data_IF_371493973973
#
_entry.id   IF_371493973973
#
_cell.length_a   1.000
_cell.length_b   1.000
_cell.length_c   1.000
_cell.angle_alpha   90.00
_cell.angle_beta   90.00
_cell.angle_gamma   90.00
#
_symmetry.space_group_name_H-M   'P 1'
#
loop_
_entity.id
_entity.type
_entity.pdbx_description
1 polymer ?
#
# COMPACT_ATOMS: atom_id res chain seq x y z
N UNK A 1 61.33 31.50 -16.54
CA UNK A 1 60.01 30.09 -17.16
C UNK A 1 59.08 29.90 -16.16
N UNK A 2 57.94 29.62 -16.39
CA UNK A 2 56.59 29.67 -15.74
C UNK A 2 56.36 28.15 -15.86
N UNK A 3 55.99 27.31 -14.56
CA UNK A 3 55.19 26.48 -14.59
C UNK A 3 54.71 26.75 -13.32
N UNK A 4 53.14 26.48 -13.00
CA UNK A 4 52.30 26.68 -11.82
C UNK A 4 51.78 25.28 -12.07
N UNK A 5 52.25 24.40 -10.23
CA UNK A 5 51.16 23.78 -9.68
C UNK A 5 50.13 24.12 -9.13
N UNK A 6 49.20 23.57 -10.42
CA UNK A 6 47.53 23.94 -10.18
C UNK A 6 46.78 23.29 -8.91
N UNK A 7 46.39 23.76 -7.74
CA UNK A 7 45.11 23.39 -7.15
C UNK A 7 44.15 23.43 -8.01
N UNK A 8 43.65 21.87 -7.76
CA UNK A 8 42.41 21.55 -8.18
C UNK A 8 41.64 21.76 -7.53
N UNK A 9 40.48 22.72 -7.80
CA UNK A 9 39.43 23.16 -7.73
C UNK A 9 38.74 22.01 -7.30
N UNK A 10 38.18 22.01 -6.28
CA UNK A 10 36.54 21.23 -6.01
C UNK A 10 35.34 22.05 -6.04
N UNK A 11 35.03 21.35 -7.68
CA UNK A 11 33.30 21.76 -8.29
C UNK A 11 32.25 21.57 -7.25
N UNK A 12 32.03 22.47 -6.25
CA UNK A 12 30.61 22.66 -5.33
C UNK A 12 29.67 22.92 -6.41
N UNK A 13 29.36 22.26 -7.22
CA UNK A 13 28.13 21.92 -7.87
C UNK A 13 27.41 20.69 -8.35
N UNK A 14 27.13 19.97 -7.84
CA UNK A 14 26.61 18.46 -8.05
C UNK A 14 25.87 18.22 -6.85
N UNK A 15 25.32 19.20 -6.18
CA UNK A 15 24.75 18.51 -4.97
C UNK A 15 23.18 19.56 -4.77
N UNK A 16 23.01 20.55 -5.32
CA UNK A 16 21.96 21.31 -5.82
C UNK A 16 20.97 21.37 -6.76
N UNK A 17 21.11 20.17 -7.62
CA UNK A 17 20.46 19.93 -8.61
C UNK A 17 19.23 19.65 -8.16
N UNK A 18 18.28 18.22 -7.68
CA UNK A 18 17.77 18.04 -6.78
C UNK A 18 17.09 18.73 -6.22
N UNK A 19 17.54 19.68 -5.44
CA UNK A 19 16.75 20.75 -4.66
C UNK A 19 16.62 21.89 -5.96
N UNK A 20 16.78 22.26 -6.35
CA UNK A 20 16.33 23.30 -7.33
C UNK A 20 15.07 22.91 -8.39
N UNK A 21 15.11 21.64 -8.83
CA UNK A 21 14.31 20.97 -9.12
C UNK A 21 12.86 21.07 -8.97
N UNK A 22 13.10 20.54 -7.25
CA UNK A 22 11.69 20.80 -6.47
C UNK A 22 11.31 22.21 -6.40
N UNK A 23 12.20 23.61 -6.74
CA UNK A 23 11.88 24.96 -6.55
C UNK A 23 11.24 25.50 -8.08
N UNK A 24 11.98 24.64 -9.02
CA UNK A 24 11.15 25.24 -10.54
C UNK A 24 10.21 24.33 -11.20
N UNK A 25 8.95 24.55 -10.49
CA UNK A 25 7.58 24.20 -10.85
C UNK A 25 6.90 24.95 -10.54
N UNK A 26 7.64 26.23 -10.54
CA UNK A 26 6.67 27.55 -10.19
C UNK A 26 5.69 27.67 -12.08
N UNK A 27 5.17 26.50 -12.22
CA UNK A 27 3.45 27.61 -12.97
C UNK A 27 2.51 25.60 -12.48
N UNK A 28 1.61 26.41 -12.44
CA UNK A 28 0.60 25.15 -11.93
C UNK A 28 -0.25 24.95 -13.21
N UNK A 29 0.57 23.73 -13.90
CA UNK A 29 -0.46 22.89 -14.40
C UNK A 29 -1.26 22.24 -13.30
N UNK A 30 -2.57 22.35 -13.03
CA UNK A 30 -3.25 22.02 -11.87
C UNK A 30 -2.93 19.97 -12.10
N UNK A 31 -2.14 20.18 -11.15
CA UNK A 31 -2.08 18.46 -11.02
C UNK A 31 -3.00 17.84 -10.51
N UNK A 32 -4.04 16.84 -11.80
CA UNK A 32 -5.24 16.30 -11.11
C UNK A 32 -5.49 15.95 -9.84
N UNK A 33 -6.00 16.19 -8.93
CA UNK A 33 -6.82 15.97 -7.98
C UNK A 33 -6.88 14.99 -7.39
N UNK A 34 -5.53 14.21 -6.71
CA UNK A 34 -5.97 12.99 -6.02
C UNK A 34 -7.23 12.87 -4.74
N UNK A 35 -7.78 11.85 -5.27
CA UNK A 35 -8.94 11.39 -4.47
C UNK A 35 -8.31 10.61 -3.55
N UNK A 36 -8.86 10.63 -2.18
CA UNK A 36 -8.91 9.35 -1.34
C UNK A 36 -9.73 8.39 -1.69
N UNK A 37 -9.82 6.89 -1.73
CA UNK A 37 -10.44 5.80 -1.81
C UNK A 37 -11.51 6.27 -0.78
N UNK A 38 -12.87 6.16 -0.96
CA UNK A 38 -14.37 6.38 0.18
C UNK A 38 -14.51 5.24 0.45
N UNK A 39 -15.38 5.04 1.79
CA UNK A 39 -15.75 3.83 1.66
C UNK A 39 -16.77 3.27 0.70
N UNK A 40 -17.72 4.56 0.62
CA UNK A 40 -18.87 3.95 -0.80
C UNK A 40 -17.65 3.30 -1.82
N UNK A 41 -16.89 3.75 -2.78
CA UNK A 41 -16.22 3.30 -3.43
C UNK A 41 -15.55 2.15 -3.28
N UNK A 42 -15.17 1.94 -2.02
CA UNK A 42 -14.79 0.47 -1.49
C UNK A 42 -16.04 -0.19 -1.81
N UNK A 43 -16.99 -0.02 -0.92
CA UNK A 43 -18.35 -1.37 -0.90
C UNK A 43 -18.41 -1.54 -2.41
N UNK A 44 -18.46 -0.54 -3.64
CA UNK A 44 -18.73 -0.84 -4.41
C UNK A 44 -17.49 -1.54 -5.32
N UNK A 45 -16.48 -1.77 -5.47
CA UNK A 45 -15.75 -2.54 -5.73
C UNK A 45 -15.77 -3.68 -5.35
N UNK A 46 -15.57 -3.69 -3.64
CA UNK A 46 -16.02 -5.44 -3.10
C UNK A 46 -17.42 -6.08 -3.86
N UNK A 47 -18.75 -5.62 -4.04
CA UNK A 47 -19.56 -5.55 -5.03
C UNK A 47 -19.17 -5.91 -5.82
N UNK A 48 -18.67 -5.68 -6.73
CA UNK A 48 -18.12 -5.95 -8.51
C UNK A 48 -17.18 -7.50 -7.79
N UNK A 49 -16.35 -7.21 -7.12
CA UNK A 49 -15.65 -8.57 -6.91
C UNK A 49 -16.34 -9.92 -6.51
N UNK A 50 -17.18 -9.53 -5.78
CA UNK A 50 -18.19 -10.63 -5.35
C UNK A 50 -19.59 -10.90 -6.23
N UNK A 51 -19.54 -10.37 -7.05
CA UNK A 51 -20.36 -10.44 -8.76
C UNK A 51 -19.65 -11.50 -9.15
N UNK A 52 -18.42 -11.86 -9.37
CA UNK A 52 -17.41 -12.33 -10.31
C UNK A 52 -16.97 -11.74 -11.17
N UNK A 53 -15.96 -10.69 -10.89
CA UNK A 53 -15.31 -9.65 -12.08
C UNK A 53 -14.02 -10.58 -12.66
N UNK A 54 -13.24 -11.54 -11.77
CA UNK A 54 -12.47 -12.70 -12.96
C UNK A 54 -11.94 -14.12 -12.33
N UNK A 55 -11.69 -14.09 -11.41
CA UNK A 55 -11.57 -15.72 -10.75
C UNK A 55 -11.82 -15.93 -9.64
N UNK A 56 -12.51 -16.95 -8.60
CA UNK A 56 -13.15 -16.73 -7.39
C UNK A 56 -11.53 -16.98 -6.44
N UNK A 57 -10.18 -17.35 -6.82
CA UNK A 57 -9.15 -17.10 -6.51
C UNK A 57 -8.35 -15.61 -6.37
N UNK A 58 -8.80 -15.10 -7.70
CA UNK A 58 -8.10 -13.29 -7.52
C UNK A 58 -9.14 -12.17 -7.69
N UNK A 59 -10.38 -12.82 -6.97
CA UNK A 59 -11.52 -12.01 -6.83
C UNK A 59 -11.42 -11.86 -4.87
N UNK A 60 -11.43 -12.71 -4.38
CA UNK A 60 -10.67 -13.26 -2.83
C UNK A 60 -9.72 -12.37 -2.64
N UNK A 61 -8.68 -12.82 -3.37
CA UNK A 61 -7.46 -11.75 -3.56
C UNK A 61 -7.47 -10.08 -3.14
N UNK A 62 -7.92 -10.04 -4.37
CA UNK A 62 -8.33 -8.60 -4.62
C UNK A 62 -9.26 -7.52 -3.63
N UNK A 63 -10.32 -8.43 -3.20
CA UNK A 63 -11.24 -7.83 -2.06
C UNK A 63 -10.42 -7.97 -0.52
N UNK A 64 -9.49 -8.94 -0.34
CA UNK A 64 -8.49 -8.74 0.77
C UNK A 64 -7.44 -8.01 0.53
N UNK A 65 -7.20 -7.48 -0.47
CA UNK A 65 -6.07 -6.66 -0.84
C UNK A 65 -6.16 -5.30 -0.55
N UNK A 66 -7.89 -4.70 -0.99
CA UNK A 66 -8.44 -3.53 -0.63
C UNK A 66 -9.18 -3.35 0.43
N UNK A 67 -9.35 -4.49 1.41
CA UNK A 67 -9.80 -3.92 3.05
C UNK A 67 -8.51 -4.19 3.50
N UNK A 68 -7.71 -4.83 3.51
CA UNK A 68 -6.30 -4.23 3.92
C UNK A 68 -5.68 -2.95 3.55
N UNK A 69 -5.30 -2.55 2.29
CA UNK A 69 -5.24 -1.34 2.29
C UNK A 69 -5.99 -0.51 2.89
N UNK A 70 -7.00 -0.65 2.66
CA UNK A 70 -8.15 0.30 3.06
C UNK A 70 -8.23 0.68 4.88
N UNK A 71 -8.72 -0.26 5.48
CA UNK A 71 -8.85 -0.06 6.84
C UNK A 71 -7.11 -0.27 8.08
N UNK A 72 -6.30 -0.42 6.97
CA UNK A 72 -4.63 -0.53 7.59
C UNK A 72 -4.26 0.88 7.18
N UNK A 73 -4.52 1.62 6.29
CA UNK A 73 -4.20 2.72 5.48
C UNK A 73 -2.91 2.42 4.91
N UNK A 74 -2.79 1.42 4.54
CA UNK A 74 -1.65 1.49 3.89
C UNK A 74 -1.46 1.60 2.18
N UNK A 75 -0.13 2.08 1.73
CA UNK A 75 0.18 2.12 0.59
C UNK A 75 0.18 1.01 -0.34
N UNK A 76 0.16 1.04 -1.18
CA UNK A 76 0.04 -0.52 -2.40
C UNK A 76 1.77 -1.26 -2.36
N UNK A 77 2.30 -0.72 -2.39
CA UNK A 77 4.13 -1.09 -1.68
C UNK A 77 4.42 -1.56 -0.53
N UNK A 78 3.27 -1.48 -0.01
CA UNK A 78 3.58 -2.05 1.72
C UNK A 78 3.12 -3.25 2.27
N UNK A 79 2.35 -3.85 0.93
CA UNK A 79 1.64 -5.02 1.08
C UNK A 79 1.92 -6.01 -0.84
N UNK A 80 2.43 -5.27 -1.57
CA UNK A 80 2.54 -5.75 -2.92
C UNK A 80 3.83 -5.93 -2.62
N UNK A 81 4.41 -7.06 -3.64
CA UNK A 81 5.50 -7.14 -4.28
C UNK A 81 6.11 -6.58 -5.43
N UNK A 82 7.66 -5.72 -4.38
CA UNK A 82 8.27 -4.93 -5.96
C UNK A 82 8.68 -5.10 -7.07
N UNK A 83 9.00 -6.66 -7.33
CA UNK A 83 9.85 -7.16 -8.15
C UNK A 83 9.01 -8.82 -8.48
N UNK A 84 9.67 -9.62 -9.55
CA UNK A 84 8.98 -11.15 -9.74
C UNK A 84 9.91 -11.94 -8.69
N UNK A 85 10.87 -11.17 -8.02
CA UNK A 85 12.17 -11.56 -7.13
C UNK A 85 11.10 -11.37 -5.47
N UNK A 86 11.13 -12.05 -4.67
CA UNK A 86 10.57 -11.79 -3.21
C UNK A 86 11.37 -12.21 -1.96
N UNK A 87 11.73 -11.20 -1.49
CA UNK A 87 12.45 -10.82 -0.22
C UNK A 87 11.74 -11.20 1.23
N UNK A 88 11.28 -12.30 1.75
CA UNK A 88 10.59 -12.27 2.63
C UNK A 88 10.92 -11.44 4.28
N UNK A 89 12.18 -10.87 4.08
CA UNK A 89 12.54 -9.82 5.30
C UNK A 89 12.20 -8.64 5.06
N UNK A 90 11.89 -8.09 3.83
CA UNK A 90 11.48 -7.08 3.37
C UNK A 90 10.21 -6.85 2.71
N UNK A 91 9.51 -7.79 2.44
CA UNK A 91 8.25 -7.85 1.53
C UNK A 91 7.00 -8.77 2.82
N UNK A 92 5.98 -8.34 2.11
CA UNK A 92 4.82 -8.95 3.35
C UNK A 92 4.46 -10.58 3.18
N UNK A 93 4.71 -11.17 3.78
CA UNK A 93 4.55 -12.85 3.95
C UNK A 93 3.45 -12.71 4.57
N UNK A 94 3.31 -14.44 5.12
CA UNK A 94 2.04 -15.38 4.80
C UNK A 94 2.08 -14.91 6.79
N UNK A 95 3.56 -14.75 7.08
CA UNK A 95 3.71 -14.73 8.65
C UNK A 95 3.72 -13.10 9.40
N UNK A 96 3.70 -12.15 8.48
CA UNK A 96 3.26 -10.77 9.11
C UNK A 96 1.98 -10.41 9.07
N UNK A 97 1.10 -11.58 8.84
CA UNK A 97 -0.62 -11.16 9.52
C UNK A 97 -0.67 -12.54 10.57
N UNK A 98 -1.39 -12.20 11.59
CA UNK A 98 -2.02 -12.91 12.63
C UNK A 98 -3.45 -12.75 12.82
N UNK A 99 -3.98 -13.92 13.08
CA UNK A 99 -5.58 -13.74 13.37
C UNK A 99 -5.81 -13.90 14.84
N UNK A 100 -6.62 -12.90 15.56
CA UNK A 100 -6.61 -13.14 16.52
C UNK A 100 -8.65 -13.12 16.85
N UNK A 101 -9.07 -14.43 17.07
CA UNK A 101 -10.45 -14.72 16.63
C UNK A 101 -10.77 -13.90 18.30
N UNK A 102 -11.81 -13.23 18.41
CA UNK A 102 -12.87 -13.53 17.39
C UNK A 102 -12.80 -12.18 16.38
N UNK A 103 -12.06 -11.63 16.11
CA UNK A 103 -12.58 -9.47 15.42
C UNK A 103 -11.31 -8.90 15.31
N UNK A 104 -10.19 -9.44 15.51
CA UNK A 104 -8.78 -8.46 15.27
C UNK A 104 -7.91 -9.64 14.52
N UNK A 105 -6.81 -9.14 13.32
CA UNK A 105 -6.11 -8.92 13.02
C UNK A 105 -5.21 -8.13 12.88
N UNK A 106 -4.03 -8.70 12.97
CA UNK A 106 -2.54 -8.13 13.16
C UNK A 106 -1.73 -7.85 12.08
N UNK A 107 -1.82 -6.68 11.40
CA UNK A 107 -0.65 -6.95 9.93
C UNK A 107 0.98 -6.35 10.49
N UNK A 108 1.93 -7.01 10.52
CA UNK A 108 3.84 -6.46 10.63
C UNK A 108 3.90 -5.65 9.57
N UNK A 109 3.67 -4.46 9.53
CA UNK A 109 4.06 -3.52 8.41
C UNK A 109 5.72 -3.07 8.33
N UNK A 110 6.45 -4.27 7.80
CA UNK A 110 7.89 -4.39 7.79
C UNK A 110 8.66 -2.69 7.63
N UNK A 111 8.15 -1.98 6.21
CA UNK A 111 9.18 -1.01 5.85
C UNK A 111 7.64 0.22 5.35
N UNK A 112 7.77 1.08 5.88
CA UNK A 112 6.74 2.29 5.43
C UNK A 112 7.84 3.24 4.33
N UNK A 113 7.09 4.09 3.62
CA UNK A 113 8.21 4.91 3.13
C UNK A 113 8.54 6.08 4.08
N UNK A 114 7.82 6.27 4.83
CA UNK A 114 7.84 6.88 6.52
C UNK A 114 9.14 6.60 7.46
N UNK A 115 8.86 5.31 7.30
CA UNK A 115 9.78 4.88 8.42
C UNK A 115 10.37 3.34 7.53
N UNK A 116 11.74 4.21 6.69
CA UNK A 116 12.70 2.91 5.89
C UNK A 116 13.54 2.26 6.74
N UNK A 117 13.77 2.82 7.81
CA UNK A 117 14.71 2.41 9.08
C UNK A 117 14.64 1.83 10.45
N UNK A 118 13.46 2.07 10.52
CA UNK A 118 13.19 2.39 11.91
C UNK A 118 12.16 0.90 12.28
N UNK A 119 11.80 0.24 13.83
CA UNK A 119 11.21 -0.84 13.58
C UNK A 119 10.49 -1.36 12.79
N UNK A 120 9.77 -2.31 12.30
CA UNK A 120 8.71 -2.80 12.42
C UNK A 120 7.26 -2.38 12.68
N UNK A 121 6.40 -1.62 12.37
CA UNK A 121 4.61 -1.56 12.77
C UNK A 121 3.89 -2.47 12.84
N UNK A 122 2.98 -2.62 13.45
CA UNK A 122 2.07 -3.44 14.09
C UNK A 122 0.68 -2.21 13.41
N UNK A 123 0.05 -2.89 12.54
CA UNK A 123 -1.33 -2.30 11.90
C UNK A 123 -2.47 -3.03 12.23
N UNK A 124 -3.66 -2.55 13.21
CA UNK A 124 -4.49 -3.00 13.98
C UNK A 124 -6.05 -3.18 12.85
N UNK A 125 -6.29 -4.03 12.35
CA UNK A 125 -7.71 -4.66 11.21
C UNK A 125 -9.08 -4.95 12.58
N UNK A 126 -9.94 -4.41 12.58
CA UNK A 126 -10.55 -4.60 13.43
C UNK A 126 -12.02 -5.09 12.72
N UNK A 127 -12.71 -6.64 13.06
CA UNK A 127 -13.82 -6.36 12.47
C UNK A 127 -15.02 -5.85 12.69
N UNK A 128 -16.03 -5.22 11.43
CA UNK A 128 -16.34 -4.38 11.78
C UNK A 128 -18.45 -4.87 11.35
N UNK A 129 -19.31 -4.62 12.22
CA UNK A 129 -20.30 -5.02 12.30
C UNK A 129 -21.23 -4.64 10.80
N UNK A 130 -20.82 -3.44 10.30
CA UNK A 130 -21.03 -2.65 8.71
C UNK A 130 -20.55 -3.63 8.03
N UNK A 131 -21.17 -3.74 6.59
CA UNK A 131 -20.22 -4.16 5.84
C UNK A 131 -19.71 -2.57 4.97
N UNK A 132 -18.49 -2.89 4.43
CA UNK A 132 -17.48 -3.74 4.43
C UNK A 132 -17.06 -4.17 5.60
N UNK A 133 -16.69 -5.50 5.92
CA UNK A 133 -15.69 -6.20 7.02
C UNK A 133 -14.42 -6.62 6.60
N UNK A 134 -13.54 -6.12 6.78
CA UNK A 134 -11.86 -6.86 6.77
C UNK A 134 -11.78 -7.73 7.33
N UNK A 135 -12.53 -8.77 8.23
CA UNK A 135 -12.00 -9.63 9.18
C UNK A 135 -12.03 -11.03 8.45
N UNK A 136 -13.28 -11.04 7.78
CA UNK A 136 -13.81 -12.25 7.15
C UNK A 136 -13.26 -12.68 5.70
N UNK A 137 -13.30 -11.71 4.97
CA UNK A 137 -12.53 -12.06 3.96
C UNK A 137 -10.91 -12.40 3.55
N UNK A 138 -10.62 -11.56 4.37
CA UNK A 138 -9.24 -11.62 4.97
C UNK A 138 -8.61 -13.03 5.71
N UNK A 139 -9.13 -13.36 6.41
CA UNK A 139 -9.37 -15.00 7.08
C UNK A 139 -9.81 -16.22 6.19
N UNK A 140 -10.37 -16.01 5.05
CA UNK A 140 -10.64 -16.67 4.29
C UNK A 140 -9.46 -17.01 3.13
N UNK A 141 -9.23 -15.56 2.78
CA UNK A 141 -8.02 -15.64 1.95
C UNK A 141 -6.72 -16.64 2.21
N UNK A 142 -6.50 -16.48 3.34
CA UNK A 142 -5.61 -16.89 4.11
C UNK A 142 -6.09 -18.36 4.29
N UNK A 143 -7.41 -18.97 5.08
CA UNK A 143 -7.25 -20.16 5.15
C UNK A 143 -7.22 -21.02 3.21
N UNK A 144 -7.38 -20.21 2.47
CA UNK A 144 -6.96 -21.07 0.72
C UNK A 144 -5.63 -20.83 0.92
N UNK A 145 -5.00 -20.30 1.32
CA UNK A 145 -3.31 -19.89 1.53
C UNK A 145 -2.58 -20.45 2.64
N UNK A 146 -3.98 -21.93 3.29
CA UNK A 146 -3.19 -23.14 4.97
C UNK A 146 -2.06 -23.55 4.18
N UNK A 147 -1.80 -24.07 3.35
CA UNK A 147 -0.81 -24.82 2.94
C UNK A 147 0.76 -24.20 2.55
N UNK A 148 0.46 -22.92 2.77
CA UNK A 148 1.88 -22.10 2.04
C UNK A 148 2.90 -22.25 3.34
N UNK A 149 3.82 -21.55 2.97
CA UNK A 149 5.44 -22.09 3.64
C UNK A 149 5.33 -20.25 4.34
N UNK A 150 5.31 -19.90 5.92
CA UNK A 150 5.31 -18.73 6.40
C UNK A 150 6.34 -17.71 5.48
N UNK A 151 6.91 -18.21 5.07
CA UNK A 151 8.14 -16.78 3.95
C UNK A 151 7.33 -16.48 2.71
N UNK A 152 6.43 -17.32 2.53
CA UNK A 152 5.52 -16.87 1.15
C UNK A 152 5.24 -15.51 0.92
N UNK A 153 4.81 -15.14 -0.14
CA UNK A 153 4.05 -13.64 -0.57
C UNK A 153 2.96 -13.79 -0.27
N UNK A 154 2.36 -12.27 0.77
CA UNK A 154 1.32 -12.32 1.54
C UNK A 154 0.09 -12.61 0.22
N UNK A 155 0.38 -11.65 -0.65
CA UNK A 155 -0.48 -12.06 -1.69
C UNK A 155 0.10 -12.49 -3.02
N UNK A 156 -1.06 -13.49 -3.64
CA UNK A 156 -0.64 -14.15 -4.99
C UNK A 156 -1.25 -14.30 -5.99
N UNK A 157 -0.99 -13.79 -7.48
CA UNK A 157 -1.84 -14.37 -8.34
C UNK A 157 -2.72 -15.68 -8.23
N UNK A 158 -3.26 -15.58 -9.43
CA UNK A 158 -3.79 -16.89 -10.15
C UNK A 158 -2.51 -18.25 -10.73
N UNK A 159 -1.74 -17.22 -11.15
CA UNK A 159 -0.32 -17.97 -11.71
C UNK A 159 0.47 -18.33 -10.27
N UNK A 160 -0.01 -18.39 -8.66
CA UNK A 160 1.05 -18.83 -8.17
C UNK A 160 1.92 -17.30 -7.45
N UNK A 161 2.41 -16.30 -8.43
CA UNK A 161 3.58 -15.37 -8.26
C UNK A 161 3.03 -14.54 -7.15
N UNK A 162 4.16 -13.43 -6.72
CA UNK A 162 3.58 -12.62 -5.90
C UNK A 162 2.70 -11.62 -6.27
N UNK A 163 2.04 -10.71 -5.97
CA UNK A 163 0.79 -10.02 -6.42
C UNK A 163 1.57 -8.83 -6.46
N UNK A 164 2.26 -8.03 -7.79
CA UNK A 164 2.89 -6.85 -7.67
C UNK A 164 2.22 -5.58 -7.73
N UNK A 165 2.95 -4.62 -7.44
CA UNK A 165 1.66 -3.35 -7.74
C UNK A 165 1.27 -2.75 -8.55
N UNK A 166 2.32 -3.48 -9.95
CA UNK A 166 1.38 -3.33 -11.41
C UNK A 166 -0.10 -3.70 -11.57
N UNK A 167 0.16 -4.88 -10.79
CA UNK A 167 -1.14 -6.51 -10.86
C UNK A 167 -2.21 -5.81 -10.29
N UNK A 168 -1.58 -5.13 -9.31
CA UNK A 168 -2.88 -4.67 -8.03
C UNK A 168 -3.41 -3.26 -9.19
N UNK A 169 -2.49 -2.41 -9.19
CA UNK A 169 -3.09 -1.21 -10.17
C UNK A 169 -4.02 -1.25 -11.09
N UNK A 170 -3.73 -2.55 -11.58
CA UNK A 170 -4.31 -2.67 -13.33
C UNK A 170 -5.74 -3.41 -12.79
N UNK A 171 -5.46 -4.34 -11.53
CA UNK A 171 -7.13 -4.75 -11.21
C UNK A 171 -8.17 -3.93 -10.91
N UNK A 172 -7.47 -3.01 -9.56
CA UNK A 172 -8.07 -1.50 -9.06
C UNK A 172 -9.04 -0.87 -9.75
N UNK A 173 -8.24 -0.74 -11.10
CA UNK A 173 -8.17 0.22 -11.92
C UNK A 173 -9.53 -0.28 -13.31
N UNK A 174 -10.00 -1.09 -13.38
CA UNK A 174 -11.00 -2.60 -14.06
C UNK A 174 -12.08 -2.53 -13.52
N UNK A 175 -12.08 -2.29 -11.70
CA UNK A 175 -13.18 -2.94 -10.99
C UNK A 175 -13.52 -1.44 -10.20
N UNK A 176 -12.80 -0.11 -10.29
CA UNK A 176 -13.42 1.07 -9.70
C UNK A 176 -14.62 1.20 -10.76
N UNK A 177 -15.79 2.04 -10.28
CA UNK A 177 -16.87 2.06 -10.70
C UNK A 177 -16.74 2.88 -11.92
N UNK A 178 -17.64 3.33 -13.28
CA UNK A 178 -17.19 3.77 -14.14
C UNK A 178 -17.11 5.76 -13.55
N UNK A 179 -16.01 6.33 -14.09
CA UNK A 179 -15.89 7.57 -13.99
C UNK A 179 -16.98 8.36 -14.15
N UNK A 180 -17.96 8.22 -15.05
CA UNK A 180 -19.49 9.06 -14.60
C UNK A 180 -19.68 9.44 -13.54
N UNK A 181 -19.48 8.62 -12.12
CA UNK A 181 -20.15 8.42 -10.97
C UNK A 181 -18.83 9.62 -10.03
N UNK A 182 -17.77 9.94 -11.09
CA UNK A 182 -16.69 10.40 -10.06
C UNK A 182 -16.66 12.00 -10.49
N UNK A 183 -16.41 12.99 -9.91
CA UNK A 183 -16.32 14.47 -9.84
C UNK A 183 -15.66 14.59 -11.34
N UNK A 184 -15.50 15.44 -12.31
CA UNK A 184 -15.35 15.93 -13.29
C UNK A 184 -13.89 15.99 -13.92
N UNK A 185 -13.16 16.02 -12.60
CA UNK A 185 -11.76 16.99 -11.93
C UNK A 185 -11.08 15.98 -11.79
N UNK A 186 -11.40 14.39 -11.91
CA UNK A 186 -10.43 13.08 -10.86
C UNK A 186 -10.05 12.60 -11.87
N UNK A 187 -8.76 12.25 -11.97
CA UNK A 187 -7.98 11.55 -12.83
C UNK A 187 -7.29 10.05 -12.26
N UNK A 188 -7.72 10.60 -10.78
CA UNK A 188 -6.71 9.34 -9.83
C UNK A 188 -7.08 9.26 -8.52
N UNK A 189 -7.78 7.86 -8.07
CA UNK A 189 -7.84 7.72 -7.11
C UNK A 189 -7.02 6.18 -6.53
N UNK A 190 -6.71 6.58 -5.16
CA UNK A 190 -4.95 5.80 -4.65
C UNK A 190 -5.47 5.41 -2.98
N UNK A 191 -5.15 4.21 -2.16
CA UNK A 191 -5.07 4.30 -1.19
C UNK A 191 -3.79 5.47 -1.15
N UNK A 192 -3.90 5.98 -0.11
CA UNK A 192 -3.18 7.05 0.52
C UNK A 192 -2.98 6.53 1.78
N UNK A 193 -1.61 6.45 2.35
CA UNK A 193 -1.87 6.50 3.99
C UNK A 193 -1.95 7.74 4.60
N UNK A 194 -3.42 7.97 5.10
CA UNK A 194 -3.12 8.91 6.40
C UNK A 194 -1.98 9.60 7.13
N UNK A 195 -1.41 10.48 7.67
CA UNK A 195 -0.57 10.06 8.93
C UNK A 195 -0.85 9.95 10.07
N UNK A 196 -0.84 8.58 10.52
CA UNK A 196 -1.22 8.27 11.84
C UNK A 196 -1.25 9.32 12.88
N UNK A 197 -1.91 9.36 13.93
CA UNK A 197 -2.37 10.64 14.62
C UNK A 197 -1.20 9.93 15.63
N UNK A 198 -0.25 10.59 16.15
CA UNK A 198 0.86 10.25 17.01
C UNK A 198 -0.04 10.14 18.26
N UNK A 199 0.25 9.46 19.12
CA UNK A 199 -0.44 9.19 20.55
C UNK A 199 0.01 9.80 21.10
N UNK A 200 -0.68 10.60 21.86
CA UNK A 200 -0.14 11.98 22.54
C UNK A 200 0.47 10.94 24.41
N UNK A 201 1.74 10.68 24.28
CA UNK A 201 2.12 10.37 25.76
C UNK A 201 1.59 11.14 27.11
N UNK A 202 0.73 10.51 27.56
CA UNK A 202 0.44 11.23 28.88
C UNK A 202 1.15 10.77 30.30
N UNK A 203 1.86 11.70 30.70
CA UNK A 203 2.86 11.66 31.82
C UNK A 203 2.19 11.00 32.59
N UNK A 204 2.98 9.83 33.04
CA UNK A 204 2.62 8.87 34.13
C UNK A 204 2.79 9.59 35.16
N UNK A 205 1.73 9.69 36.17
CA UNK A 205 2.41 10.63 37.73
C UNK A 205 2.24 9.23 37.93
N UNK A 206 3.35 9.04 39.12
CA UNK A 206 3.33 8.35 40.21
C UNK A 206 4.52 9.16 40.93
#
# INVERSE_FOLDING_TARGET
>A
MKELCRVSSFSQTQIWSPYLKGLRNTEPISAPKRLPLTPDLLTRCIQTLRSGYMSPFTDKTLESMFLLAFFGFLRSSEFTTPTSVHHPSLHATISDVSIHPPDTIIYLLKRSKTNQHGPPQRVYLFRQESFPSSYEPICDYLNLRSTSRTQDPLFITETGKGATRSWFLHHFRQVLPDPAYLPHHTRAIHFASAPQPQAKEYPTTS
#
